data_IF_841276500805
#
_entry.id   IF_841276500805
#
_cell.length_a   1.000
_cell.length_b   1.000
_cell.length_c   1.000
_cell.angle_alpha   90.00
_cell.angle_beta   90.00
_cell.angle_gamma   90.00
#
_symmetry.space_group_name_H-M   'P 1'
#
loop_
_entity.id
_entity.type
_entity.pdbx_description
1 polymer ?
#
# COMPACT_ATOMS: atom_id res chain seq x y z
N UNK A 1 2.34 -5.94 12.28
CA UNK A 1 2.25 -5.00 11.48
C UNK A 1 1.60 -5.97 9.99
N UNK A 2 0.78 -6.10 9.84
CA UNK A 2 0.83 -6.59 8.11
C UNK A 2 0.89 -5.82 6.85
N UNK A 3 2.01 -5.28 6.62
CA UNK A 3 2.34 -4.29 5.41
C UNK A 3 1.76 -4.84 4.00
N UNK A 4 0.88 -4.62 2.91
CA UNK A 4 1.11 -4.41 1.35
C UNK A 4 1.95 -3.41 1.00
N UNK A 5 2.69 -3.77 0.29
CA UNK A 5 3.35 -2.76 -0.52
C UNK A 5 3.89 -2.80 -1.61
N UNK A 6 3.23 -1.55 -2.14
CA UNK A 6 3.18 -1.78 -4.08
C UNK A 6 4.77 -2.35 -4.90
N UNK A 7 6.05 -2.49 -3.94
CA UNK A 7 6.98 -2.58 -4.23
C UNK A 7 7.25 -4.24 -4.19
N UNK A 8 6.26 -4.97 -3.62
CA UNK A 8 6.51 -6.36 -3.78
C UNK A 8 5.42 -7.02 -4.26
N UNK A 9 5.45 -7.12 -5.70
CA UNK A 9 4.49 -7.82 -7.31
C UNK A 9 5.54 -9.30 -7.05
N UNK A 10 4.27 -10.11 -7.03
CA UNK A 10 4.78 -11.31 -7.45
C UNK A 10 3.99 -12.43 -8.08
N UNK A 11 4.77 -13.25 -8.93
CA UNK A 11 3.77 -14.52 -9.69
C UNK A 11 3.32 -15.40 -8.32
N UNK A 12 1.97 -15.30 -8.30
CA UNK A 12 1.64 -16.03 -6.92
C UNK A 12 1.72 -14.63 -5.97
N UNK A 13 0.66 -15.73 -4.55
CA UNK A 13 1.16 -14.37 -3.25
C UNK A 13 1.53 -14.92 -1.96
N UNK A 14 2.13 -14.65 -1.30
CA UNK A 14 3.26 -14.47 -0.34
C UNK A 14 2.87 -13.91 0.72
N UNK A 15 4.12 -14.43 1.94
CA UNK A 15 3.72 -13.47 3.05
C UNK A 15 5.41 -13.81 3.60
N UNK A 16 6.10 -12.76 3.69
CA UNK A 16 7.30 -12.98 4.89
C UNK A 16 7.28 -13.56 6.53
N UNK A 17 8.48 -15.16 5.92
CA UNK A 17 8.43 -15.88 7.45
C UNK A 17 9.51 -15.73 7.79
N UNK A 18 10.36 -15.02 7.89
CA UNK A 18 11.90 -14.38 8.45
C UNK A 18 11.80 -13.92 9.68
N UNK A 19 11.94 -14.61 11.37
CA UNK A 19 12.27 -13.88 12.30
C UNK A 19 12.83 -12.66 12.10
N UNK A 20 14.17 -12.71 11.32
CA UNK A 20 14.85 -11.10 11.06
C UNK A 20 15.02 -11.16 9.64
N UNK A 21 14.06 -10.33 8.99
CA UNK A 21 13.93 -9.67 7.81
C UNK A 21 14.34 -8.65 7.22
N UNK A 22 15.58 -8.65 6.41
CA UNK A 22 16.79 -7.65 6.04
C UNK A 22 15.85 -6.70 5.30
N UNK A 23 16.34 -5.12 6.10
CA UNK A 23 16.19 -4.02 5.57
C UNK A 23 16.50 -4.28 3.43
N UNK A 24 15.91 -3.94 2.41
CA UNK A 24 16.05 -4.31 1.50
C UNK A 24 16.04 -2.53 0.73
N UNK A 25 17.08 -2.51 -0.43
CA UNK A 25 16.88 -1.08 -0.92
C UNK A 25 16.67 -1.01 -2.54
N UNK A 26 15.13 -1.41 -3.02
CA UNK A 26 14.68 -2.12 -4.08
C UNK A 26 14.81 -0.96 -5.31
N UNK A 27 15.25 0.05 -5.16
CA UNK A 27 14.93 1.84 -5.66
C UNK A 27 16.50 1.84 -6.39
N UNK A 28 16.34 2.59 -7.45
CA UNK A 28 18.00 3.19 -7.82
C UNK A 28 18.34 4.76 -8.40
N UNK A 29 19.10 5.28 -8.21
CA UNK A 29 19.17 6.26 -8.59
C UNK A 29 19.34 7.84 -7.22
N UNK A 30 19.33 7.34 -6.26
CA UNK A 30 19.65 8.13 -4.83
C UNK A 30 20.61 8.14 -4.77
N UNK A 31 20.92 9.19 -3.80
CA UNK A 31 22.05 9.25 -2.85
C UNK A 31 22.48 8.21 -1.59
N UNK A 32 23.73 7.89 -1.63
CA UNK A 32 24.23 6.58 -1.14
C UNK A 32 23.74 6.51 0.38
N UNK A 33 23.25 7.94 1.15
CA UNK A 33 22.68 8.00 2.53
C UNK A 33 21.41 7.02 2.60
N UNK A 34 20.87 6.86 1.05
CA UNK A 34 19.29 6.10 1.69
C UNK A 34 19.74 4.64 1.53
N UNK A 35 20.90 4.38 0.83
CA UNK A 35 21.37 2.94 0.43
C UNK A 35 21.60 2.35 1.81
N UNK A 36 22.17 3.63 3.04
CA UNK A 36 22.35 3.25 4.69
C UNK A 36 21.77 3.23 5.13
N UNK A 37 20.55 3.69 4.86
CA UNK A 37 18.94 3.08 6.01
C UNK A 37 19.15 2.14 6.70
N UNK A 38 19.11 1.84 7.95
CA UNK A 38 18.73 0.42 8.09
C UNK A 38 17.04 0.87 9.09
N UNK A 39 16.04 -0.67 9.09
CA UNK A 39 15.13 -0.46 9.75
C UNK A 39 14.95 -1.90 10.07
N UNK A 40 15.58 -2.39 10.98
CA UNK A 40 15.30 -3.85 11.69
C UNK A 40 14.42 -4.73 12.17
N UNK A 41 13.36 -3.97 11.36
CA UNK A 41 12.15 -4.63 12.73
C UNK A 41 12.11 -5.97 12.58
N UNK A 42 11.77 -6.70 13.83
CA UNK A 42 11.54 -8.39 13.66
C UNK A 42 10.44 -8.48 12.99
N UNK A 43 10.31 -10.12 12.26
CA UNK A 43 9.47 -10.55 11.62
C UNK A 43 8.70 -11.38 12.48
N UNK A 44 8.02 -12.28 12.10
CA UNK A 44 6.49 -12.67 12.90
C UNK A 44 6.20 -14.32 12.07
N UNK A 45 6.93 -15.03 12.00
CA UNK A 45 6.73 -16.84 10.98
C UNK A 45 5.49 -16.92 12.17
N UNK A 46 4.79 -16.87 13.30
CA UNK A 46 3.78 -17.22 13.89
C UNK A 46 2.87 -16.31 12.97
N UNK A 47 2.57 -15.05 12.82
CA UNK A 47 1.82 -14.43 12.55
C UNK A 47 1.79 -14.40 10.55
N UNK A 48 2.73 -14.98 10.15
CA UNK A 48 3.32 -15.36 8.62
C UNK A 48 1.69 -16.67 8.26
N UNK A 49 2.25 -17.86 9.25
CA UNK A 49 1.05 -18.56 9.38
C UNK A 49 0.12 -18.38 9.82
N UNK A 50 -0.55 -17.59 10.54
CA UNK A 50 -2.41 -17.54 10.56
C UNK A 50 -2.27 -16.57 9.35
N UNK A 51 -1.37 -16.03 8.82
CA UNK A 51 -1.96 -15.47 7.52
C UNK A 51 -2.18 -16.34 6.37
N UNK A 52 -0.97 -17.33 6.14
CA UNK A 52 -1.75 -18.43 5.51
C UNK A 52 -2.76 -19.37 5.43
N UNK A 53 -2.58 -19.59 6.79
CA UNK A 53 -4.01 -20.66 7.18
C UNK A 53 -5.05 -19.79 6.81
N UNK A 54 -5.53 -18.79 7.30
CA UNK A 54 -6.68 -18.03 6.84
C UNK A 54 -6.81 -17.29 5.70
N UNK A 55 -5.57 -17.17 4.76
CA UNK A 55 -6.15 -17.30 3.24
C UNK A 55 -5.53 -18.70 2.44
N UNK A 56 -5.46 -19.49 3.04
CA UNK A 56 -5.57 -21.05 2.40
C UNK A 56 -6.28 -20.97 1.03
N UNK A 57 -7.47 -20.70 1.21
CA UNK A 57 -7.93 -20.34 -0.61
C UNK A 57 -7.79 -19.21 -2.11
N UNK A 58 -6.61 -18.85 -1.01
CA UNK A 58 -6.07 -17.38 -2.48
C UNK A 58 -4.57 -18.34 -2.56
N UNK A 59 -4.26 -19.79 -2.35
CA UNK A 59 -2.99 -20.46 -2.00
C UNK A 59 -1.83 -19.57 -2.20
N UNK A 60 -1.90 -19.09 -0.39
CA UNK A 60 -0.64 -18.08 -0.14
C UNK A 60 0.61 -18.77 0.16
N UNK A 61 1.68 -18.48 0.09
CA UNK A 61 2.84 -19.37 0.33
C UNK A 61 3.81 -18.70 1.30
N UNK A 62 4.73 -18.88 2.20
CA UNK A 62 5.50 -18.30 2.99
C UNK A 62 6.97 -17.88 2.20
N UNK A 63 7.44 -16.78 2.11
CA UNK A 63 8.66 -16.48 1.19
C UNK A 63 9.49 -16.26 2.70
N UNK A 64 10.92 -16.19 2.56
CA UNK A 64 12.19 -16.31 3.22
C UNK A 64 13.50 -15.64 2.45
N UNK A 65 12.97 -15.04 1.39
CA UNK A 65 13.91 -13.94 0.87
C UNK A 65 14.06 -12.94 0.81
N UNK A 66 12.94 -12.43 0.49
CA UNK A 66 12.15 -10.82 0.10
C UNK A 66 13.03 -9.92 1.23
N UNK A 67 12.86 -9.44 1.80
CA UNK A 67 12.93 -8.51 3.04
C UNK A 67 12.13 -7.44 3.21
N UNK A 68 12.36 -6.64 3.98
CA UNK A 68 11.40 -5.17 3.86
C UNK A 68 11.49 -3.81 3.36
N UNK A 69 11.13 -3.86 2.19
CA UNK A 69 11.10 -2.75 1.24
C UNK A 69 10.77 -1.83 1.52
N UNK A 70 11.11 -0.86 0.36
CA UNK A 70 11.03 0.98 0.98
C UNK A 70 9.93 1.22 0.68
N UNK A 71 9.12 1.08 0.11
CA UNK A 71 7.56 1.27 0.28
C UNK A 71 6.88 0.54 1.72
N UNK A 72 7.99 0.04 2.43
CA UNK A 72 7.29 -0.47 3.73
C UNK A 72 8.03 0.52 4.67
N UNK A 73 9.44 0.20 5.00
CA UNK A 73 10.41 0.42 5.57
C UNK A 73 9.99 2.49 5.90
N UNK A 74 10.21 2.81 4.58
CA UNK A 74 9.98 4.30 5.08
C UNK A 74 9.06 4.77 5.55
N UNK A 75 7.83 4.54 5.64
CA UNK A 75 6.52 4.44 6.31
C UNK A 75 6.55 4.84 7.71
N UNK A 76 7.29 3.28 8.08
CA UNK A 76 7.36 2.61 9.74
C UNK A 76 8.73 3.18 10.07
N UNK A 77 9.97 3.86 9.70
CA UNK A 77 11.06 4.02 10.11
C UNK A 77 10.27 6.06 10.52
N UNK A 78 9.25 6.28 10.10
CA UNK A 78 8.32 7.88 10.35
C UNK A 78 7.07 7.30 11.77
N UNK A 79 6.78 6.23 11.75
CA UNK A 79 5.52 5.61 12.20
C UNK A 79 6.10 5.13 14.19
N UNK A 80 6.99 4.44 13.79
CA UNK A 80 7.86 3.51 15.04
C UNK A 80 9.15 3.49 14.70
N UNK A 81 9.82 4.66 14.87
CA UNK A 81 11.52 4.45 14.96
C UNK A 81 12.49 3.55 15.47
N UNK A 82 12.06 3.03 16.53
CA UNK A 82 12.83 2.23 17.18
C UNK A 82 12.88 0.90 16.92
N UNK A 83 11.87 0.30 15.52
CA UNK A 83 11.73 -0.64 14.85
C UNK A 83 11.15 -1.51 15.93
N UNK A 84 10.97 -1.91 16.56
CA UNK A 84 10.49 -2.54 17.94
C UNK A 84 9.20 -3.50 17.78
N UNK A 85 8.58 -3.08 16.49
CA UNK A 85 7.31 -3.69 15.93
C UNK A 85 7.44 -4.58 15.54
N UNK A 86 6.73 -5.84 15.14
CA UNK A 86 7.18 -7.29 14.41
C UNK A 86 6.22 -6.55 13.07
N UNK A 87 7.00 -7.54 11.81
CA UNK A 87 6.46 -6.59 10.35
C UNK A 87 6.45 -7.95 9.80
N UNK A 88 5.30 -7.60 9.06
CA UNK A 88 4.90 -9.53 8.26
C UNK A 88 4.66 -8.76 6.71
N UNK A 89 4.99 -9.06 5.69
CA UNK A 89 4.80 -8.33 4.51
C UNK A 89 3.28 -9.78 4.35
N UNK A 90 2.63 -8.88 2.98
CA UNK A 90 2.16 -9.42 1.96
C UNK A 90 2.15 -8.96 0.48
N UNK A 91 2.30 -9.93 -0.49
CA UNK A 91 2.97 -9.62 -1.85
C UNK A 91 1.67 -9.06 -2.23
N UNK A 92 1.57 -8.62 -3.38
CA UNK A 92 0.93 -8.01 -4.71
C UNK A 92 1.01 -9.05 -5.98
N UNK A 93 0.25 -10.54 -5.74
CA UNK A 93 -0.05 -10.67 -7.52
C UNK A 93 -0.80 -10.44 -8.31
N UNK A 94 0.86 -10.49 -9.34
CA UNK A 94 0.60 -9.91 -10.34
C UNK A 94 -0.92 -10.24 -11.40
N UNK A 95 -0.90 -11.82 -11.61
CA UNK A 95 -2.38 -12.19 -11.76
C UNK A 95 -3.50 -12.06 -11.45
N UNK A 96 -3.40 -11.84 -10.34
CA UNK A 96 -5.21 -10.89 -9.83
C UNK A 96 -6.15 -9.74 -10.10
N UNK A 97 -7.26 -9.57 -10.30
CA UNK A 97 -7.64 -8.39 -10.52
C UNK A 97 -7.55 -7.79 -8.99
N UNK A 98 -8.43 -6.64 -9.58
CA UNK A 98 -8.60 -5.70 -7.93
C UNK A 98 -9.51 -5.97 -7.20
N UNK A 99 -10.91 -6.88 -7.98
CA UNK A 99 -11.72 -7.87 -6.91
C UNK A 99 -11.20 -8.62 -6.08
N UNK A 100 -10.42 -9.48 -6.79
CA UNK A 100 -9.73 -10.33 -5.99
C UNK A 100 -8.84 -9.91 -4.42
N UNK A 101 -7.44 -8.76 -5.36
CA UNK A 101 -7.21 -8.33 -4.07
C UNK A 101 -8.26 -8.11 -2.93
N UNK A 102 -9.24 -6.63 -3.45
CA UNK A 102 -10.52 -6.87 -2.39
C UNK A 102 -10.65 -7.50 -1.79
N UNK A 103 -11.37 -8.63 -2.41
CA UNK A 103 -11.69 -10.34 -1.78
C UNK A 103 -10.76 -10.64 -1.01
N UNK A 104 -9.73 -11.14 -1.12
CA UNK A 104 -8.39 -11.19 0.11
C UNK A 104 -8.34 -10.34 1.09
N UNK A 105 -8.50 -8.77 0.74
CA UNK A 105 -8.07 -8.56 2.06
C UNK A 105 -9.53 -8.04 3.03
N UNK A 106 -10.43 -8.68 2.87
CA UNK A 106 -11.30 -9.15 3.61
C UNK A 106 -11.08 -10.21 4.39
N UNK A 107 -10.44 -11.33 3.95
CA UNK A 107 -10.55 -12.49 4.74
C UNK A 107 -9.52 -11.53 5.82
N UNK A 108 -8.29 -10.83 6.31
CA UNK A 108 -7.63 -10.09 7.19
C UNK A 108 -8.77 -9.23 8.28
N UNK A 109 -9.95 -9.07 8.35
CA UNK A 109 -10.56 -8.27 9.05
C UNK A 109 -10.12 -8.50 10.58
N UNK A 110 -10.16 -10.17 10.87
CA UNK A 110 -9.74 -10.64 12.17
C UNK A 110 -8.55 -10.18 12.65
N UNK A 111 -7.84 -10.22 11.91
CA UNK A 111 -6.07 -9.54 12.67
C UNK A 111 -6.50 -8.24 13.26
N UNK A 112 -7.29 -7.26 13.18
CA UNK A 112 -7.70 -6.22 12.90
C UNK A 112 -8.23 -6.08 14.87
N UNK A 113 -8.85 -7.00 15.51
CA UNK A 113 -9.33 -7.04 16.22
C UNK A 113 -8.60 -7.87 17.73
N UNK A 114 -7.81 -8.38 16.59
CA UNK A 114 -5.79 -8.91 17.33
C UNK A 114 -5.20 -8.04 17.98
N UNK A 115 -5.18 -7.02 17.42
CA UNK A 115 -4.22 -5.81 17.83
C UNK A 115 -3.34 -5.51 16.34
N UNK A 116 -3.45 -5.91 15.67
CA UNK A 116 -2.73 -6.42 14.10
C UNK A 116 -3.53 -4.92 13.20
N UNK A 117 -2.24 -4.11 13.31
CA UNK A 117 -2.54 -3.02 11.97
C UNK A 117 -1.89 -3.68 10.57
N UNK A 118 -3.57 -3.58 9.59
CA UNK A 118 -3.32 -3.65 8.61
C UNK A 118 -2.61 -2.43 7.86
N UNK A 119 -1.60 -2.24 7.03
CA UNK A 119 -1.20 -1.27 6.21
C UNK A 119 -1.17 -1.52 4.69
N UNK A 120 -1.87 -0.12 3.89
CA UNK A 120 -1.07 -0.39 2.55
C UNK A 120 -0.70 0.20 2.34
N UNK A 121 0.65 0.36 1.55
CA UNK A 121 1.71 1.38 1.31
C UNK A 121 1.65 1.44 -0.19
N UNK A 122 1.53 2.59 -0.47
CA UNK A 122 1.43 2.80 -1.90
C UNK A 122 0.91 4.55 -2.29
N UNK A 123 0.46 4.46 -3.43
CA UNK A 123 -0.24 5.85 -3.61
C UNK A 123 -1.81 6.04 -5.30
N UNK A 124 -2.30 6.62 -4.93
CA UNK A 124 -3.56 6.55 -5.10
C UNK A 124 -3.95 6.97 -6.18
N UNK A 125 -2.10 7.85 -6.77
CA UNK A 125 -2.37 9.06 -8.24
C UNK A 125 -0.89 8.53 -8.35
N UNK A 126 -0.06 7.84 -9.00
CA UNK A 126 1.23 7.52 -9.57
C UNK A 126 1.54 7.37 -10.55
N UNK A 127 2.08 8.62 -11.26
CA UNK A 127 2.45 8.78 -12.73
C UNK A 127 3.58 9.22 -12.71
N UNK A 128 5.05 8.60 -12.39
CA UNK A 128 6.16 8.88 -12.78
C UNK A 128 6.55 9.30 -14.19
N UNK A 129 5.98 8.96 -15.21
CA UNK A 129 6.32 9.45 -16.42
C UNK A 129 5.22 10.80 -17.05
N UNK A 130 4.88 11.67 -15.88
CA UNK A 130 4.43 13.03 -16.45
C UNK A 130 4.54 13.77 -15.09
N UNK A 131 5.53 13.39 -14.37
CA UNK A 131 6.13 14.04 -13.34
C UNK A 131 6.55 15.56 -13.49
N UNK A 132 6.46 16.82 -12.29
CA UNK A 132 7.10 17.92 -13.53
C UNK A 132 8.25 18.52 -11.94
N UNK A 133 9.16 17.56 -12.63
CA UNK A 133 10.63 17.62 -12.35
C UNK A 133 10.88 19.10 -11.80
N UNK A 134 10.28 20.35 -12.53
CA UNK A 134 10.64 21.48 -12.60
C UNK A 134 10.45 22.24 -11.41
N UNK A 135 9.11 21.69 -10.52
CA UNK A 135 8.25 22.36 -9.54
C UNK A 135 7.97 20.92 -8.32
N UNK A 136 8.73 20.40 -8.41
CA UNK A 136 9.12 19.10 -7.53
C UNK A 136 8.78 20.19 -5.90
N UNK A 137 9.54 20.25 -6.01
CA UNK A 137 9.43 21.72 -4.73
C UNK A 137 8.29 22.78 -4.36
N UNK A 138 7.46 22.31 -5.52
CA UNK A 138 6.28 23.51 -4.53
C UNK A 138 5.65 22.70 -4.08
N UNK A 139 5.00 23.60 -3.34
CA UNK A 139 4.05 22.95 -2.10
C UNK A 139 2.62 22.65 -2.67
N UNK A 140 2.20 21.52 -2.46
CA UNK A 140 0.51 20.72 -3.17
C UNK A 140 0.29 21.03 -4.45
N UNK A 141 1.71 21.10 -5.45
CA UNK A 141 1.03 21.00 -7.04
C UNK A 141 0.92 19.54 -7.36
N UNK A 142 -0.94 19.40 -7.98
CA UNK A 142 -1.52 19.10 -8.46
C UNK A 142 -1.73 19.55 -10.19
N UNK A 143 -1.52 18.35 -10.94
CA UNK A 143 -2.53 18.45 -12.54
C UNK A 143 -4.01 18.61 -12.00
N UNK A 144 -4.33 19.02 -12.89
CA UNK A 144 -6.21 19.14 -12.81
C UNK A 144 -6.56 17.82 -12.67
N UNK A 145 -6.04 16.84 -13.43
CA UNK A 145 -6.63 15.33 -13.86
C UNK A 145 -6.21 14.62 -12.52
N UNK A 146 -5.33 14.89 -11.74
CA UNK A 146 -4.59 14.33 -10.90
C UNK A 146 -5.47 14.58 -9.58
N UNK A 147 -5.86 16.07 -9.71
CA UNK A 147 -6.79 16.49 -8.39
C UNK A 147 -8.23 15.83 -8.55
N UNK A 148 -8.62 15.64 -10.04
CA UNK A 148 -9.84 15.78 -9.89
C UNK A 148 -10.05 13.57 -9.69
N UNK A 149 -8.93 12.96 -9.96
CA UNK A 149 -8.80 11.63 -10.02
C UNK A 149 -9.21 11.83 -8.43
N UNK A 150 -8.11 12.05 -7.42
CA UNK A 150 -7.83 11.89 -6.05
C UNK A 150 -9.24 12.48 -5.37
N UNK A 151 -9.94 13.63 -5.86
CA UNK A 151 -11.51 13.76 -5.20
C UNK A 151 -12.48 12.92 -5.21
N UNK A 152 -12.35 12.44 -6.77
CA UNK A 152 -13.61 11.41 -6.85
C UNK A 152 -12.95 9.69 -5.95
N UNK A 153 -12.07 9.24 -5.47
CA UNK A 153 -11.55 8.39 -5.29
C UNK A 153 -11.95 8.91 -3.60
N UNK A 154 -11.32 9.95 -2.73
CA UNK A 154 -11.54 10.48 -1.35
C UNK A 154 -13.81 10.49 -1.08
N UNK A 155 -14.04 10.85 -1.91
CA UNK A 155 -15.63 10.44 -2.34
C UNK A 155 -16.12 9.63 -2.04
N UNK A 156 -15.69 8.58 -3.07
CA UNK A 156 -15.60 6.84 -2.93
C UNK A 156 -15.24 6.08 -1.50
N UNK A 157 -14.26 6.21 -1.30
CA UNK A 157 -14.25 6.06 0.23
C UNK A 157 -14.87 6.59 1.82
N UNK A 158 -15.47 7.89 1.51
CA UNK A 158 -15.63 8.31 2.60
C UNK A 158 -17.60 7.78 2.55
N UNK A 159 -17.91 7.94 1.24
CA UNK A 159 -19.24 7.13 0.92
C UNK A 159 -19.43 5.37 1.35
N UNK A 160 -18.11 5.07 1.62
CA UNK A 160 -18.16 3.53 1.88
C UNK A 160 -18.82 2.69 0.52
N UNK A 161 -18.36 3.63 -0.69
CA UNK A 161 -18.64 2.91 -2.18
C UNK A 161 -17.71 3.02 -2.81
N UNK A 162 -17.11 1.64 -2.39
CA UNK A 162 -16.19 0.66 -3.02
C UNK A 162 -15.83 0.44 -4.64
N UNK A 163 -16.95 0.04 -4.89
CA UNK A 163 -16.88 -0.25 -6.32
C UNK A 163 -16.66 0.26 -7.88
N UNK A 164 -16.69 1.38 -7.62
CA UNK A 164 -15.50 2.42 -8.44
C UNK A 164 -14.22 2.44 -8.03
N UNK A 165 -14.23 2.05 -7.00
CA UNK A 165 -12.55 2.07 -6.62
C UNK A 165 -11.96 0.65 -7.02
N UNK A 166 -12.75 -0.47 -7.46
CA UNK A 166 -12.77 -1.72 -7.92
C UNK A 166 -12.43 -1.74 -9.59
N UNK A 167 -13.29 -0.87 -9.59
CA UNK A 167 -13.54 -0.94 -11.18
C UNK A 167 -12.88 0.42 -11.82
N UNK A 168 -11.76 0.60 -10.75
CA UNK A 168 -10.97 2.03 -11.29
C UNK A 168 -10.71 2.23 -13.09
N UNK A 169 -10.51 0.99 -13.63
CA UNK A 169 -10.34 1.31 -15.68
C UNK A 169 -11.79 1.61 -16.15
N UNK A 170 -12.60 1.96 -15.47
CA UNK A 170 -14.01 2.57 -15.88
C UNK A 170 -14.03 4.12 -15.48
N UNK A 171 -13.11 4.63 -14.79
CA UNK A 171 -13.78 6.14 -14.52
C UNK A 171 -13.05 6.55 -14.98
N UNK A 172 -12.61 6.84 -16.46
CA UNK A 172 -12.55 8.04 -17.72
C UNK A 172 -10.35 8.45 -17.35
N UNK A 173 -10.46 9.32 -18.68
CA UNK A 173 -8.99 9.35 -18.62
C UNK A 173 -8.77 10.07 -17.26
N UNK A 174 -9.15 10.33 -16.65
CA UNK A 174 -8.48 10.98 -15.23
C UNK A 174 -7.34 10.29 -14.23
N UNK A 175 -8.16 8.55 -14.12
CA UNK A 175 -8.18 7.64 -13.69
C UNK A 175 -7.01 7.16 -14.45
N UNK A 176 -6.88 7.03 -15.73
CA UNK A 176 -5.99 6.52 -16.54
C UNK A 176 -4.80 6.79 -16.33
N UNK A 177 -4.55 8.17 -16.26
CA UNK A 177 -3.17 8.90 -16.10
C UNK A 177 -2.85 9.11 -14.95
N UNK A 178 -4.13 8.53 -13.57
CA UNK A 178 -3.47 8.60 -12.28
C UNK A 178 -2.70 7.33 -12.13
N UNK A 179 -3.61 6.08 -12.65
CA UNK A 179 -3.00 4.47 -12.51
C UNK A 179 -2.52 3.72 -13.73
N UNK A 180 -1.30 4.33 -14.45
CA UNK A 180 -0.88 3.78 -15.41
C UNK A 180 -0.70 2.49 -14.96
N UNK A 181 -0.27 1.86 -14.34
CA UNK A 181 0.15 0.58 -13.69
C UNK A 181 -0.92 0.46 -12.25
N UNK A 182 -1.15 -0.71 -11.52
CA UNK A 182 -1.95 -1.25 -11.11
C UNK A 182 -1.26 -1.55 -9.53
N UNK A 183 -0.05 -1.62 -9.42
CA UNK A 183 0.97 -1.77 -8.37
C UNK A 183 0.60 -0.62 -6.78
N UNK A 184 0.92 0.73 -7.96
CA UNK A 184 1.17 1.62 -5.98
C UNK A 184 -0.34 1.82 -5.77
N UNK A 185 -1.83 1.53 -6.39
CA UNK A 185 -2.63 1.47 -6.88
C UNK A 185 -3.23 0.73 -5.71
N UNK A 186 -3.44 -0.54 -5.95
CA UNK A 186 -3.89 -1.66 -5.49
C UNK A 186 -3.35 -2.16 -3.75
N UNK A 187 -2.44 -1.53 -3.08
CA UNK A 187 -2.37 -1.53 -1.79
C UNK A 187 -3.40 -0.70 -1.01
N UNK A 188 -4.28 0.48 -1.61
CA UNK A 188 -5.07 1.10 -1.11
C UNK A 188 -6.04 0.66 -0.86
N UNK A 189 -6.75 -0.24 -1.60
CA UNK A 189 -8.07 -1.20 -1.50
C UNK A 189 -8.45 -1.96 -0.41
N UNK A 190 -7.17 -2.34 0.39
CA UNK A 190 -6.67 -3.25 1.56
C UNK A 190 -7.58 -2.54 2.65
N UNK A 191 -7.35 -1.36 2.48
CA UNK A 191 -7.53 -0.83 3.81
C UNK A 191 -9.69 -0.25 3.45
N UNK A 192 -10.34 0.21 2.51
CA UNK A 192 -11.91 0.21 2.42
C UNK A 192 -12.37 -1.20 2.28
N UNK A 193 -11.36 -2.49 2.03
CA UNK A 193 -12.17 -3.57 2.02
C UNK A 193 -11.98 -4.27 3.46
N UNK A 194 -11.22 -3.47 3.98
CA UNK A 194 -11.47 -3.95 5.82
C UNK A 194 -12.38 -3.05 6.54
N UNK A 195 -13.35 -1.95 5.94
CA UNK A 195 -13.98 -0.82 6.37
C UNK A 195 -15.63 -1.47 6.85
N UNK A 196 -15.93 -1.24 7.99
CA UNK A 196 -17.09 -1.60 8.85
C UNK A 196 -17.99 -1.02 8.89
N UNK A 197 -19.27 -0.91 9.00
CA UNK A 197 -20.39 0.69 8.66
C UNK A 197 -20.06 1.29 9.25
N UNK A 198 -19.41 1.65 10.78
CA UNK A 198 -19.41 2.55 11.67
C UNK A 198 -18.13 3.36 12.04
N UNK A 199 -17.20 2.69 11.02
CA UNK A 199 -15.94 3.09 10.93
C UNK A 199 -15.85 4.52 10.16
N UNK A 200 -15.28 5.58 11.01
CA UNK A 200 -14.80 6.78 10.23
C UNK A 200 -13.90 6.79 9.33
N UNK A 201 -13.53 7.25 8.27
CA UNK A 201 -12.29 7.29 7.48
C UNK A 201 -12.06 8.37 7.72
N UNK A 202 -10.41 8.82 8.25
CA UNK A 202 -9.89 10.22 8.72
C UNK A 202 -8.82 10.13 7.32
N UNK A 203 -8.75 11.05 6.77
CA UNK A 203 -7.86 11.45 5.62
C UNK A 203 -6.57 12.54 6.44
N UNK A 204 -5.32 12.06 6.96
CA UNK A 204 -4.47 13.29 7.66
C UNK A 204 -3.45 13.60 6.37
N UNK A 205 -3.28 13.35 5.52
CA UNK A 205 -2.48 13.91 4.79
C UNK A 205 -3.30 13.62 2.97
N UNK A 206 -2.99 14.54 1.94
CA UNK A 206 -3.41 14.68 0.75
C UNK A 206 -2.34 15.59 -0.40
N UNK A 207 -1.42 16.10 0.06
CA UNK A 207 -0.85 16.62 -0.65
C UNK A 207 -0.18 16.03 -1.53
N UNK A 208 0.00 17.20 -3.00
CA UNK A 208 0.15 16.86 -4.09
C UNK A 208 1.80 16.67 -4.27
N UNK A 209 2.62 16.04 -5.41
CA UNK A 209 4.13 15.95 -5.44
C UNK A 209 3.65 16.00 -7.23
N UNK A 210 4.86 17.32 -7.23
CA UNK A 210 5.33 17.11 -8.50
C UNK A 210 4.26 16.83 -9.57
N UNK A 211 2.89 17.50 -9.62
CA UNK A 211 1.60 17.62 -10.70
C UNK A 211 1.29 16.13 -10.38
N UNK A 212 1.88 14.72 -10.83
CA UNK A 212 1.18 13.45 -10.85
C UNK A 212 1.09 12.34 -9.74
N UNK A 213 1.83 12.84 -8.17
CA UNK A 213 1.49 12.16 -7.33
C UNK A 213 0.77 12.81 -6.06
N UNK A 214 -0.13 11.44 -5.84
CA UNK A 214 -0.88 12.40 -4.54
C UNK A 214 -0.04 11.03 -2.97
N UNK A 215 0.18 12.16 -2.15
CA UNK A 215 0.30 11.33 -0.94
C UNK A 215 -0.42 11.21 0.21
N UNK A 216 -1.65 11.07 -0.58
CA UNK A 216 -2.58 10.80 0.51
C UNK A 216 -2.24 9.56 1.51
N UNK A 217 -3.26 10.16 2.97
CA UNK A 217 -2.61 9.04 4.00
C UNK A 217 -4.25 9.10 4.82
N UNK A 218 -4.80 8.33 4.57
CA UNK A 218 -5.48 7.35 4.94
C UNK A 218 -5.89 6.74 6.72
N UNK A 219 -6.54 6.77 7.63
CA UNK A 219 -6.75 5.78 8.55
C UNK A 219 -8.30 5.48 8.63
N UNK A 220 -8.88 4.23 9.06
CA UNK A 220 -10.27 3.89 9.47
C UNK A 220 -10.13 2.76 10.32
N UNK A 221 -11.11 3.37 11.30
CA UNK A 221 -11.39 2.76 12.57
C UNK A 221 -10.17 4.08 13.29
#
# INVERSE_FOLDING_TARGET
IICISAHWETEGTFVTGMETPRTIHDFGGFPRELYEVQYPAPGNPELAGEIIDTLRQYSVGPDYQWGLDHGTWTVLKHMYPDADIPVVQLSLDRSKTPQEHYSLARCLSDFRNRGILIMGSGNMVHNLHLLDWGRINDDDYGFGWAISAAEKMYGYITANNHAPLIDYFTQGEDFRLSIPTPEHYLPMLYAPALQTDNEKVEFFNRGFVGGSLVMTALKIG
#
